data_IF_773739602309
#
_entry.id   IF_773739602309
#
_cell.length_a   1.000
_cell.length_b   1.000
_cell.length_c   1.000
_cell.angle_alpha   90.00
_cell.angle_beta   90.00
_cell.angle_gamma   90.00
#
_symmetry.space_group_name_H-M   'P 1'
#
loop_
_entity.id
_entity.type
_entity.pdbx_description
1 polymer ?
#
# COMPACT_ATOMS: atom_id res chain seq x y z
N UNK A 1 9.77 -19.44 18.47
CA UNK A 1 10.11 -19.78 17.00
C UNK A 1 10.32 -18.54 16.03
N UNK A 2 12.15 -18.96 15.08
CA UNK A 2 12.65 -17.89 14.36
C UNK A 2 11.34 -18.02 13.17
N UNK A 3 11.56 -16.37 13.36
CA UNK A 3 10.83 -16.22 11.26
C UNK A 3 11.69 -15.95 10.72
N UNK A 4 11.24 -16.78 9.80
CA UNK A 4 11.35 -17.62 7.75
C UNK A 4 11.29 -16.70 7.05
N UNK A 5 12.34 -16.14 6.27
CA UNK A 5 12.32 -15.24 5.25
C UNK A 5 12.39 -16.28 3.44
N UNK A 6 12.15 -16.08 2.11
CA UNK A 6 12.40 -16.24 1.11
C UNK A 6 13.63 -15.35 0.73
N UNK A 7 15.05 -15.62 0.80
CA UNK A 7 15.95 -14.89 -0.27
C UNK A 7 16.14 -15.60 -1.05
N UNK A 8 16.24 -15.11 -2.74
CA UNK A 8 17.06 -15.67 -3.62
C UNK A 8 16.82 -17.33 -3.98
N UNK A 9 15.57 -18.10 -3.56
CA UNK A 9 15.49 -19.32 -3.83
C UNK A 9 15.87 -20.28 -2.87
N UNK A 10 16.24 -19.42 -1.51
CA UNK A 10 16.21 -20.28 0.14
C UNK A 10 15.38 -19.84 0.86
N UNK A 11 14.87 -20.20 1.71
CA UNK A 11 14.22 -20.25 3.43
C UNK A 11 14.75 -20.50 4.57
N UNK A 12 15.39 -19.05 4.67
CA UNK A 12 16.00 -18.69 6.06
C UNK A 12 15.55 -18.27 7.16
N UNK A 13 16.18 -18.37 8.01
CA UNK A 13 15.75 -17.26 9.85
C UNK A 13 16.39 -16.33 9.46
N UNK A 14 14.83 -15.36 9.79
CA UNK A 14 15.09 -14.02 9.43
C UNK A 14 15.47 -13.51 10.01
N UNK A 15 16.46 -13.55 11.00
CA UNK A 15 17.60 -12.97 11.93
C UNK A 15 18.93 -13.19 11.24
N UNK A 16 18.72 -14.12 9.71
CA UNK A 16 20.12 -14.43 9.21
C UNK A 16 20.33 -14.16 7.71
N UNK A 17 18.87 -13.97 7.39
CA UNK A 17 18.92 -13.31 5.97
C UNK A 17 19.14 -12.53 5.59
N UNK A 18 20.22 -12.30 4.60
CA UNK A 18 20.70 -11.19 4.06
C UNK A 18 20.70 -11.00 2.91
N UNK A 19 20.85 -9.97 1.71
CA UNK A 19 20.83 -9.52 0.15
C UNK A 19 22.36 -9.12 0.07
N UNK A 20 22.22 -9.47 -1.28
CA UNK A 20 24.38 -8.87 -0.82
C UNK A 20 24.56 -7.34 -1.10
N UNK A 21 25.51 -6.89 -0.85
CA UNK A 21 26.11 -5.26 -0.85
C UNK A 21 25.78 -4.69 -2.07
N UNK A 22 25.87 -5.47 -3.40
CA UNK A 22 25.95 -5.14 -3.91
C UNK A 22 24.34 -5.19 -4.81
N UNK A 23 23.26 -5.42 -4.21
CA UNK A 23 22.10 -5.17 -4.80
C UNK A 23 21.65 -4.08 -5.16
N UNK A 24 20.74 -3.75 -6.55
CA UNK A 24 20.61 -2.71 -6.95
C UNK A 24 19.44 -2.03 -6.05
N UNK A 25 18.49 -2.53 -5.37
CA UNK A 25 17.73 -2.47 -4.74
C UNK A 25 18.00 -1.68 -3.51
N UNK A 26 19.22 -2.17 -2.73
CA UNK A 26 19.59 -1.11 -1.86
C UNK A 26 20.35 -0.22 -2.57
N UNK A 27 21.48 -0.12 -3.61
CA UNK A 27 22.01 0.77 -3.57
C UNK A 27 21.38 1.86 -4.10
N UNK A 28 20.34 1.33 -5.47
CA UNK A 28 20.04 2.43 -5.87
C UNK A 28 18.57 2.83 -6.12
N UNK A 29 17.23 1.61 -5.11
CA UNK A 29 16.48 1.91 -5.28
C UNK A 29 15.34 1.39 -6.14
N UNK A 30 16.08 0.62 -6.74
CA UNK A 30 16.21 -0.40 -8.45
C UNK A 30 15.46 -1.49 -8.34
N UNK A 31 14.41 -1.31 -7.86
CA UNK A 31 13.36 -2.48 -7.59
C UNK A 31 11.71 -1.94 -6.91
N UNK A 32 10.96 -3.15 -7.06
CA UNK A 32 9.48 -3.04 -6.76
C UNK A 32 8.82 -3.70 -5.47
N UNK A 33 7.83 -3.12 -4.95
CA UNK A 33 7.40 -4.62 -4.01
C UNK A 33 5.98 -4.64 -3.80
N UNK A 34 5.49 -5.39 -3.48
CA UNK A 34 3.79 -5.77 -3.21
C UNK A 34 3.58 -6.14 -1.64
N UNK A 35 2.61 -5.95 -0.93
CA UNK A 35 2.27 -6.18 0.18
C UNK A 35 0.89 -6.65 0.01
N UNK A 36 0.35 -8.09 0.29
CA UNK A 36 -0.87 -8.43 0.32
C UNK A 36 -1.47 -8.84 1.96
N UNK A 37 -2.22 -8.34 1.92
CA UNK A 37 -3.42 -9.01 3.27
C UNK A 37 -3.23 -10.55 3.41
N UNK A 38 -3.13 -10.93 4.65
CA UNK A 38 -3.21 -12.35 4.89
C UNK A 38 -4.27 -12.71 5.76
N UNK A 39 -5.20 -13.21 5.37
CA UNK A 39 -6.62 -13.27 6.18
C UNK A 39 -7.09 -14.93 6.18
N UNK A 40 -6.90 -15.15 7.63
CA UNK A 40 -7.22 -17.05 8.10
C UNK A 40 -6.08 -17.78 7.62
N UNK A 41 -4.84 -17.26 7.32
CA UNK A 41 -3.89 -17.74 6.78
C UNK A 41 -3.73 -18.22 5.22
N UNK A 42 -4.85 -17.37 4.24
CA UNK A 42 -5.38 -17.17 2.88
C UNK A 42 -4.66 -15.68 2.14
N UNK A 43 -4.10 -15.45 0.82
CA UNK A 43 -3.83 -14.16 0.86
C UNK A 43 -4.98 -13.18 0.52
N UNK A 44 -5.09 -12.16 -0.02
CA UNK A 44 -6.48 -11.41 -0.15
C UNK A 44 -6.01 -10.81 -1.72
N UNK A 45 -6.44 -11.22 -2.25
CA UNK A 45 -6.51 -10.51 -4.28
C UNK A 45 -5.28 -10.79 -4.36
N UNK A 46 -4.57 -11.68 -3.95
CA UNK A 46 -3.61 -11.98 -4.98
C UNK A 46 -3.69 -12.03 -6.52
N UNK A 47 -4.43 -12.14 -7.22
CA UNK A 47 -4.57 -12.23 -7.98
C UNK A 47 -4.02 -10.56 -8.87
N UNK A 48 -4.68 -9.60 -8.12
CA UNK A 48 -5.04 -8.05 -8.38
C UNK A 48 -3.33 -7.70 -7.96
N UNK A 49 -3.26 -8.26 -7.00
CA UNK A 49 -1.71 -7.83 -6.51
C UNK A 49 -0.63 -8.26 -7.58
N UNK A 50 -0.42 -9.49 -8.00
CA UNK A 50 0.47 -10.11 -9.12
C UNK A 50 0.54 -9.21 -10.65
N UNK A 51 -1.02 -8.90 -10.83
CA UNK A 51 -1.13 -7.98 -11.80
C UNK A 51 -0.31 -6.21 -11.59
N UNK A 52 -0.38 -5.44 -10.61
CA UNK A 52 0.32 -4.85 -10.49
C UNK A 52 1.50 -5.09 -10.11
N UNK A 53 2.44 -6.14 -9.71
CA UNK A 53 3.51 -6.63 -9.92
C UNK A 53 3.96 -6.33 -11.60
N UNK A 54 3.33 -7.40 -12.02
CA UNK A 54 3.96 -7.66 -13.45
C UNK A 54 4.21 -5.84 -14.30
N UNK A 55 3.13 -5.26 -13.85
CA UNK A 55 2.93 -3.19 -14.42
C UNK A 55 3.86 -2.85 -14.08
N UNK A 56 4.38 -3.13 -12.63
CA UNK A 56 5.53 -2.52 -11.62
C UNK A 56 7.09 -2.81 -12.31
N UNK A 57 6.72 -3.78 -12.60
CA UNK A 57 8.35 -4.46 -13.38
C UNK A 57 8.28 -3.88 -14.48
N UNK A 58 7.80 -4.24 -15.54
CA UNK A 58 7.52 -4.10 -16.98
C UNK A 58 8.09 -2.55 -16.82
N UNK A 59 7.33 -1.43 -16.28
CA UNK A 59 8.13 0.03 -16.63
C UNK A 59 9.35 0.02 -15.90
N UNK A 60 9.82 -0.46 -15.18
CA UNK A 60 11.58 -0.83 -15.26
C UNK A 60 12.16 -1.41 -15.74
N UNK A 61 11.81 -1.93 -16.77
CA UNK A 61 12.24 -3.21 -17.41
C UNK A 61 13.02 -4.29 -16.46
N UNK A 62 12.49 -4.85 -15.19
CA UNK A 62 12.99 -5.75 -14.94
C UNK A 62 12.29 -7.07 -14.97
N UNK A 63 13.12 -8.19 -15.28
CA UNK A 63 12.50 -9.58 -15.51
C UNK A 63 11.38 -10.08 -14.26
N UNK A 64 10.67 -11.29 -15.02
CA UNK A 64 9.91 -11.75 -13.34
C UNK A 64 11.07 -12.60 -13.16
N UNK A 65 11.57 -12.56 -12.17
CA UNK A 65 12.26 -13.89 -11.33
C UNK A 65 11.72 -15.45 -11.65
N UNK A 66 10.45 -15.55 -11.73
CA UNK A 66 9.84 -17.07 -11.75
C UNK A 66 9.03 -16.79 -12.27
N UNK A 67 8.16 -18.18 -12.95
CA UNK A 67 6.60 -18.08 -13.18
C UNK A 67 6.14 -17.69 -12.04
N UNK A 68 4.71 -17.22 -12.68
CA UNK A 68 3.56 -16.53 -11.56
C UNK A 68 2.99 -17.66 -10.38
N UNK A 69 3.14 -18.97 -10.83
CA UNK A 69 2.45 -19.96 -9.84
C UNK A 69 3.60 -20.57 -9.12
N UNK A 70 4.65 -20.05 -9.47
CA UNK A 70 5.96 -20.46 -8.95
C UNK A 70 6.13 -19.30 -7.30
N UNK A 71 5.82 -18.67 -7.92
CA UNK A 71 5.97 -17.28 -6.58
C UNK A 71 4.65 -17.28 -6.09
N UNK A 72 3.40 -17.62 -6.26
CA UNK A 72 2.02 -17.97 -5.37
C UNK A 72 2.61 -18.78 -4.54
N UNK A 73 3.17 -20.30 -4.77
CA UNK A 73 3.57 -21.10 -4.47
C UNK A 73 4.48 -20.80 -3.31
N UNK A 74 5.89 -20.05 -3.35
CA UNK A 74 6.45 -18.88 -2.46
C UNK A 74 5.99 -18.21 -1.30
N UNK A 75 5.48 -17.26 -1.57
CA UNK A 75 4.18 -16.45 -1.36
C UNK A 75 3.77 -17.05 0.16
N UNK A 76 2.61 -18.20 -0.31
CA UNK A 76 1.65 -18.99 0.30
C UNK A 76 2.79 -19.92 1.15
N UNK A 77 4.30 -21.03 1.06
CA UNK A 77 5.19 -21.03 1.82
C UNK A 77 5.34 -20.53 3.00
N UNK A 78 5.75 -19.11 2.60
CA UNK A 78 6.68 -18.16 3.59
C UNK A 78 5.26 -17.55 5.01
N UNK A 79 3.96 -17.63 4.23
CA UNK A 79 3.02 -17.24 5.03
C UNK A 79 2.59 -19.12 6.31
N UNK A 80 3.01 -19.87 5.25
CA UNK A 80 2.60 -20.85 6.27
C UNK A 80 3.54 -21.24 7.22
N UNK A 81 4.87 -21.15 6.90
CA UNK A 81 6.33 -21.40 7.79
C UNK A 81 5.98 -20.38 8.99
N UNK A 82 5.30 -19.08 8.55
CA UNK A 82 5.63 -18.02 9.66
C UNK A 82 4.38 -18.15 10.54
N UNK A 83 3.55 -19.10 10.28
CA UNK A 83 1.81 -19.13 10.97
C UNK A 83 1.31 -18.22 10.69
N UNK A 84 1.14 -17.34 9.54
CA UNK A 84 0.49 -15.92 9.50
C UNK A 84 -0.97 -16.71 9.72
N UNK A 85 -2.24 -15.98 10.30
CA UNK A 85 -2.73 -15.96 10.43
C UNK A 85 -3.89 -14.93 10.10
N UNK A 86 -3.51 -13.42 10.29
CA UNK A 86 -4.25 -12.62 10.25
C UNK A 86 -2.65 -11.76 10.28
N UNK A 87 -2.52 -10.78 8.92
CA UNK A 87 -1.15 -9.92 8.96
C UNK A 87 -1.09 -9.67 7.40
N UNK A 88 0.07 -9.63 7.16
CA UNK A 88 0.41 -9.34 5.56
C UNK A 88 1.72 -10.39 5.28
N UNK A 89 2.15 -10.40 4.13
CA UNK A 89 3.06 -10.82 3.42
C UNK A 89 3.73 -9.74 2.49
N UNK A 90 4.64 -9.61 2.73
CA UNK A 90 5.72 -8.34 1.45
C UNK A 90 6.77 -9.22 0.77
N UNK A 91 6.44 -8.59 -0.53
CA UNK A 91 7.50 -9.14 -1.97
C UNK A 91 8.11 -7.80 -2.71
N UNK A 92 9.52 -8.26 -2.78
CA UNK A 92 10.49 -7.14 -3.16
C UNK A 92 10.96 -7.73 -4.58
N UNK A 93 11.11 -7.35 -5.29
CA UNK A 93 12.12 -7.62 -6.36
C UNK A 93 12.94 -6.63 -6.61
N UNK A 94 14.40 -6.43 -6.78
CA UNK A 94 15.15 -6.28 -7.24
C UNK A 94 15.97 -6.12 -9.04
N UNK A 95 16.58 -5.47 -9.56
CA UNK A 95 17.15 -5.86 -10.58
C UNK A 95 18.25 -6.79 -10.27
N UNK A 96 18.57 -6.93 -9.28
CA UNK A 96 19.93 -8.20 -8.80
C UNK A 96 21.07 -7.63 -8.56
N UNK A 97 21.63 -7.82 -8.73
CA UNK A 97 23.47 -7.89 -7.95
C UNK A 97 24.05 -7.40 -8.98
N UNK A 98 24.70 -6.49 -9.13
CA UNK A 98 25.52 -5.84 -10.12
C UNK A 98 26.82 -5.21 -9.54
N UNK A 99 27.92 -4.59 -10.28
CA UNK A 99 28.96 -3.63 -9.86
C UNK A 99 28.54 -2.45 -9.95
N UNK A 100 28.22 -1.91 -9.14
CA UNK A 100 28.12 -0.12 -9.12
C UNK A 100 28.35 0.34 -9.85
N UNK A 101 26.96 0.95 -10.49
CA UNK A 101 27.04 1.52 -12.19
C UNK A 101 25.94 1.88 -12.38
N UNK A 102 25.19 3.43 -12.97
CA UNK A 102 23.75 4.31 -12.46
C UNK A 102 23.29 3.39 -14.20
N UNK A 103 24.30 3.07 -15.07
CA UNK A 103 23.34 2.36 -16.36
C UNK A 103 22.94 0.67 -15.64
N UNK A 104 21.88 0.37 -16.42
CA UNK A 104 21.87 -0.72 -16.29
C UNK A 104 22.91 -2.44 -16.29
N UNK A 105 22.54 -3.64 -15.06
CA UNK A 105 23.58 -4.21 -15.72
C UNK A 105 23.64 -4.81 -17.01
N UNK A 106 24.75 -5.59 -16.88
CA UNK A 106 24.58 -6.94 -18.70
C UNK A 106 23.37 -7.20 -18.62
N UNK A 107 22.91 -7.60 -20.28
CA UNK A 107 21.45 -8.91 -19.90
C UNK A 107 21.88 -9.71 -19.42
N UNK A 108 20.58 -10.11 -19.01
CA UNK A 108 20.66 -11.71 -18.34
C UNK A 108 20.87 -11.58 -16.95
N UNK A 109 21.23 -10.59 -15.97
CA UNK A 109 21.55 -10.28 -15.15
C UNK A 109 20.15 -10.91 -13.78
N UNK A 110 20.25 -11.60 -13.47
CA UNK A 110 19.14 -12.48 -12.34
C UNK A 110 18.57 -11.44 -11.19
N UNK A 111 17.15 -11.14 -11.54
CA UNK A 111 16.73 -10.26 -10.78
C UNK A 111 16.99 -10.81 -9.59
N UNK A 112 17.12 -10.23 -7.95
CA UNK A 112 16.60 -10.61 -6.81
C UNK A 112 15.45 -10.72 -6.22
N UNK A 113 14.85 -11.06 -5.40
CA UNK A 113 13.79 -11.58 -4.65
C UNK A 113 14.00 -12.25 -3.13
N UNK A 114 12.55 -11.27 -2.77
CA UNK A 114 13.04 -11.26 -0.96
C UNK A 114 11.47 -11.27 -0.30
N UNK A 115 11.04 -12.45 0.16
CA UNK A 115 9.72 -12.41 0.99
C UNK A 115 9.79 -12.89 2.14
N UNK A 116 8.84 -11.81 3.04
CA UNK A 116 8.76 -11.57 4.50
C UNK A 116 7.14 -11.95 4.41
N UNK A 117 7.18 -12.26 5.84
CA UNK A 117 5.30 -12.33 6.19
C UNK A 117 5.79 -12.49 7.80
N UNK A 118 4.38 -11.56 8.75
CA UNK A 118 4.17 -11.39 9.69
C UNK A 118 2.80 -11.24 10.13
N UNK A 119 2.43 -11.36 11.34
CA UNK A 119 0.94 -11.14 12.23
C UNK A 119 0.80 -9.82 12.19
N UNK A 120 -0.02 -9.20 12.07
CA UNK A 120 -0.71 -8.21 12.51
C UNK A 120 -1.91 -8.13 13.61
N UNK A 121 -1.71 -6.87 14.77
CA UNK A 121 -2.35 -7.25 15.66
C UNK A 121 -4.02 -6.90 15.59
N UNK A 122 -4.91 -7.71 15.26
CA UNK A 122 -6.50 -7.65 14.86
C UNK A 122 -6.87 -6.58 15.39
N UNK A 123 -6.35 -6.31 16.99
CA UNK A 123 -7.24 -6.00 17.32
C UNK A 123 -7.34 -4.99 17.81
N UNK A 124 -5.76 -4.23 17.70
CA UNK A 124 -5.47 -2.90 17.45
C UNK A 124 -5.82 -2.21 15.97
N UNK A 125 -5.88 -3.25 15.50
CA UNK A 125 -6.48 -2.58 13.62
C UNK A 125 -7.93 -2.46 14.13
N UNK A 126 -8.82 -3.54 15.05
CA UNK A 126 -9.99 -2.70 14.80
C UNK A 126 -10.59 -1.68 15.87
N UNK A 127 -9.81 -1.48 16.78
CA UNK A 127 -9.77 -0.53 17.57
C UNK A 127 -9.76 1.01 17.02
N UNK A 128 -8.53 0.88 16.32
CA UNK A 128 -8.02 2.20 15.56
C UNK A 128 -9.22 2.22 14.30
N UNK A 129 -9.68 1.56 13.37
CA UNK A 129 -11.15 2.12 12.70
C UNK A 129 -12.26 2.55 13.92
N UNK A 130 -12.25 2.03 14.75
CA UNK A 130 -13.77 2.02 15.68
C UNK A 130 -13.31 3.64 15.97
N UNK A 131 -11.99 4.28 16.50
CA UNK A 131 -12.00 5.67 17.20
C UNK A 131 -11.61 6.48 15.67
N UNK A 132 -11.02 6.14 14.78
CA UNK A 132 -10.81 6.65 13.44
C UNK A 132 -9.22 7.09 13.59
N UNK A 133 -8.83 7.81 12.71
CA UNK A 133 -7.27 8.54 12.70
C UNK A 133 -7.15 10.15 12.45
N UNK A 134 -5.89 10.42 12.96
CA UNK A 134 -6.13 11.95 12.63
C UNK A 134 -4.28 11.56 11.38
N UNK A 135 -4.94 12.88 10.26
CA UNK A 135 -3.90 12.74 9.24
C UNK A 135 -3.12 14.53 9.50
N UNK A 136 -1.94 14.74 8.44
CA UNK A 136 -1.39 15.43 8.21
C UNK A 136 -1.21 16.17 7.05
N UNK A 137 -1.19 16.93 6.07
CA UNK A 137 -0.75 17.26 5.24
C UNK A 137 0.53 17.70 5.32
N UNK A 138 1.25 17.56 3.81
CA UNK A 138 2.69 17.55 3.83
C UNK A 138 2.46 17.69 1.99
N UNK A 139 4.01 18.65 2.07
CA UNK A 139 3.83 18.85 0.62
C UNK A 139 4.62 17.61 -0.26
N UNK A 140 3.74 17.95 -2.02
CA UNK A 140 3.75 16.67 -2.71
C UNK A 140 5.94 16.94 -3.44
N UNK A 141 6.65 15.86 -3.09
CA UNK A 141 7.67 15.64 -3.47
C UNK A 141 8.23 14.47 -4.01
N UNK A 142 7.23 13.59 -4.36
CA UNK A 142 7.97 12.44 -4.39
C UNK A 142 8.25 12.40 -6.29
N UNK A 143 8.41 11.64 -6.67
CA UNK A 143 9.05 11.61 -8.34
C UNK A 143 7.33 11.23 -8.89
N UNK A 144 7.60 11.43 -10.45
CA UNK A 144 6.33 11.84 -11.21
C UNK A 144 5.77 10.70 -11.68
N UNK A 145 6.31 9.42 -11.32
CA UNK A 145 5.74 7.87 -11.69
C UNK A 145 5.77 7.42 -10.16
N UNK A 146 4.55 8.01 -9.32
CA UNK A 146 4.40 6.82 -8.22
C UNK A 146 3.01 6.10 -8.27
N UNK A 147 2.61 5.73 -9.63
CA UNK A 147 2.23 4.79 -9.89
C UNK A 147 3.05 3.15 -10.22
N UNK A 148 4.16 3.33 -10.12
CA UNK A 148 4.90 2.48 -10.19
C UNK A 148 5.31 1.88 -8.91
N UNK A 149 4.58 0.81 -8.23
CA UNK A 149 5.24 0.57 -6.75
C UNK A 149 6.51 0.11 -6.45
N UNK A 150 7.71 1.24 -6.46
CA UNK A 150 8.78 1.35 -6.22
C UNK A 150 9.12 0.97 -5.07
N UNK A 151 10.41 0.54 -4.50
CA UNK A 151 11.19 1.08 -3.56
C UNK A 151 11.96 1.95 -3.41
N UNK A 152 11.27 3.47 -3.88
CA UNK A 152 11.99 4.56 -3.71
C UNK A 152 11.09 5.41 -2.86
N UNK A 153 11.01 5.07 -1.94
CA UNK A 153 10.09 5.26 -0.43
C UNK A 153 10.33 6.41 0.50
N UNK A 154 11.37 7.49 0.12
CA UNK A 154 12.25 7.95 1.12
C UNK A 154 11.50 9.29 1.22
N UNK A 155 10.28 9.67 0.67
CA UNK A 155 9.78 11.16 0.84
C UNK A 155 8.58 10.47 1.47
N UNK A 156 7.86 9.39 1.35
CA UNK A 156 6.81 8.72 1.96
C UNK A 156 7.38 8.37 3.40
N UNK A 157 8.53 7.89 3.66
CA UNK A 157 9.21 7.72 5.10
C UNK A 157 9.46 9.10 5.72
N UNK A 158 9.98 10.15 5.19
CA UNK A 158 9.77 11.50 6.07
C UNK A 158 8.24 11.94 6.05
N UNK A 159 7.62 11.75 5.39
CA UNK A 159 5.96 11.63 5.40
C UNK A 159 5.43 11.25 6.72
N UNK A 160 5.60 10.07 6.59
CA UNK A 160 5.46 8.95 7.54
C UNK A 160 5.88 9.59 9.14
N UNK A 161 6.92 9.47 9.48
CA UNK A 161 7.82 10.35 10.61
C UNK A 161 6.96 11.88 10.53
N UNK A 162 6.95 12.46 9.80
CA UNK A 162 6.54 14.16 10.30
C UNK A 162 4.85 13.36 10.62
N UNK A 163 3.91 13.09 10.41
CA UNK A 163 2.72 12.42 10.78
C UNK A 163 2.94 11.81 12.22
N UNK A 164 3.99 11.01 12.70
CA UNK A 164 4.08 10.37 13.48
C UNK A 164 4.12 11.75 14.89
N UNK A 165 5.12 12.16 14.58
CA UNK A 165 5.97 13.51 15.24
C UNK A 165 4.86 14.49 16.21
N UNK A 166 3.88 14.76 14.95
CA UNK A 166 2.57 15.61 15.13
C UNK A 166 1.10 14.30 15.60
N UNK A 167 1.77 13.21 16.29
CA UNK A 167 0.57 12.44 16.79
C UNK A 167 -0.39 11.65 15.71
N UNK A 168 -0.35 12.29 14.85
CA UNK A 168 -1.19 11.57 13.50
C UNK A 168 -0.69 10.28 12.72
N UNK A 169 -1.57 9.33 12.20
CA UNK A 169 -1.36 7.70 11.85
C UNK A 169 -0.83 8.36 10.47
N UNK A 170 -0.91 9.01 9.64
CA UNK A 170 -0.79 9.26 7.97
C UNK A 170 -1.02 10.56 7.77
N UNK A 171 0.04 10.79 6.82
CA UNK A 171 0.55 12.36 5.73
C UNK A 171 0.24 11.98 4.46
N UNK A 172 -0.95 12.84 3.61
CA UNK A 172 -1.26 13.25 2.68
C UNK A 172 -0.51 14.14 2.01
N UNK A 173 0.04 13.71 0.88
CA UNK A 173 0.45 14.56 -0.20
C UNK A 173 -0.32 15.42 -0.84
N UNK A 174 0.09 16.75 -0.85
CA UNK A 174 -0.72 17.86 -1.13
C UNK A 174 0.21 18.79 -2.72
N UNK A 175 -0.17 18.81 -3.64
CA UNK A 175 0.39 19.04 -4.87
C UNK A 175 0.23 20.71 -4.97
N UNK A 176 0.86 21.52 -5.67
CA UNK A 176 1.25 22.98 -5.71
C UNK A 176 -0.31 23.82 -5.78
N UNK A 177 -1.24 23.27 -6.75
CA UNK A 177 -2.50 23.51 -6.33
C UNK A 177 -3.61 23.61 -5.55
N UNK A 178 -2.91 22.83 -4.32
CA UNK A 178 -3.94 22.78 -3.10
C UNK A 178 -4.12 21.01 -2.97
N UNK A 179 -4.24 20.32 -4.02
CA UNK A 179 -5.61 19.00 -4.61
C UNK A 179 -4.25 17.73 -3.61
N UNK A 180 -5.20 16.92 -2.75
CA UNK A 180 -4.70 16.04 -2.47
C UNK A 180 -4.31 14.73 -3.45
N UNK A 181 -3.40 14.30 -3.36
CA UNK A 181 -2.82 13.69 -4.33
C UNK A 181 -2.99 11.71 -3.68
N UNK A 182 -2.13 11.12 -2.46
CA UNK A 182 -2.55 10.31 -1.81
C UNK A 182 -1.51 10.25 -0.71
N UNK A 183 -1.73 8.98 0.18
CA UNK A 183 -1.29 9.30 1.69
C UNK A 183 0.09 8.81 1.47
N UNK A 184 0.86 8.75 2.47
CA UNK A 184 2.26 8.42 2.56
C UNK A 184 2.47 6.79 2.40
N UNK A 185 1.37 6.09 2.49
CA UNK A 185 0.98 4.67 2.16
C UNK A 185 -0.14 4.23 2.06
N UNK A 186 -1.35 4.82 1.69
CA UNK A 186 -2.82 4.53 1.49
C UNK A 186 -3.09 5.43 0.69
N UNK A 187 -4.15 5.16 -0.25
CA UNK A 187 -5.22 6.07 -1.00
C UNK A 187 -6.25 7.16 -0.08
N UNK A 188 -6.03 8.25 -0.86
CA UNK A 188 -6.93 9.29 -0.02
C UNK A 188 -8.47 9.31 -0.72
N UNK A 189 -9.57 9.36 0.24
CA UNK A 189 -10.72 9.98 -0.31
C UNK A 189 -11.70 10.59 0.70
N UNK A 190 -12.60 11.36 0.67
CA UNK A 190 -13.77 11.61 0.96
C UNK A 190 -14.85 11.63 0.72
N UNK A 191 -16.25 12.09 1.41
CA UNK A 191 -17.18 12.23 1.05
C UNK A 191 -17.98 13.24 1.31
N UNK A 192 -18.40 13.83 0.31
CA UNK A 192 -18.88 15.32 0.30
C UNK A 192 -20.17 15.42 1.04
N UNK A 193 -20.99 16.68 1.70
CA UNK A 193 -22.08 17.15 2.28
C UNK A 193 -23.34 16.09 1.31
N UNK A 194 -23.74 16.31 0.40
CA UNK A 194 -24.27 16.08 -0.80
C UNK A 194 -24.38 14.50 -0.89
N UNK A 195 -23.58 13.35 -0.08
CA UNK A 195 -22.89 12.17 -0.18
C UNK A 195 -22.64 11.24 -1.03
N UNK A 196 -21.46 11.61 -2.29
CA UNK A 196 -20.77 11.85 -2.98
C UNK A 196 -19.51 11.20 -2.13
N UNK A 197 -18.89 10.01 -2.66
CA UNK A 197 -17.48 9.63 -2.59
C UNK A 197 -16.98 10.19 -3.69
N UNK A 198 -15.38 10.42 -3.05
CA UNK A 198 -14.43 11.34 -4.16
C UNK A 198 -13.54 10.64 -3.97
N UNK A 199 -12.51 10.86 -4.71
CA UNK A 199 -10.75 10.17 -4.66
C UNK A 199 -10.18 10.32 -5.91
N UNK A 200 -9.21 10.70 -6.08
CA UNK A 200 -8.24 10.93 -7.34
C UNK A 200 -8.53 9.99 -8.11
N UNK A 201 -8.46 10.15 -9.47
CA UNK A 201 -8.09 8.95 -10.33
C UNK A 201 -6.79 8.15 -10.43
N UNK A 202 -6.74 6.82 -10.63
CA UNK A 202 -5.48 6.87 -10.73
C UNK A 202 -4.54 6.83 -12.01
N UNK A 203 -3.88 7.88 -12.20
CA UNK A 203 -2.98 8.42 -13.60
C UNK A 203 -1.57 8.45 -12.82
N UNK A 204 -0.31 8.65 -13.17
CA UNK A 204 0.66 8.77 -12.82
C UNK A 204 1.07 9.32 -11.32
N UNK A 205 0.62 9.80 -10.83
CA UNK A 205 0.06 10.72 -9.79
C UNK A 205 -0.04 9.87 -8.47
N UNK A 206 -0.46 8.99 -8.62
CA UNK A 206 -1.01 7.99 -7.23
C UNK A 206 -1.01 6.54 -7.59
N UNK A 207 -0.46 5.81 -6.97
CA UNK A 207 -0.75 4.38 -6.87
C UNK A 207 -2.03 3.81 -7.17
N UNK A 208 -2.30 3.55 -7.96
CA UNK A 208 -3.32 2.35 -8.28
C UNK A 208 -3.45 1.38 -7.08
N UNK A 209 -4.07 1.57 -5.74
CA UNK A 209 -4.26 0.40 -4.78
C UNK A 209 -4.82 -0.73 -5.17
N UNK A 210 -5.12 -1.80 -4.74
CA UNK A 210 -5.77 -2.69 -5.35
C UNK A 210 -6.78 -2.96 -3.66
N UNK A 211 -7.11 -2.27 -2.61
CA UNK A 211 -8.21 -2.19 -1.75
C UNK A 211 -8.57 -0.91 -2.05
N UNK A 212 -8.32 -0.34 -2.79
CA UNK A 212 -8.82 1.45 -3.56
C UNK A 212 -9.87 0.98 -4.86
N UNK A 213 -9.17 -0.03 -5.30
CA UNK A 213 -10.29 -1.09 -6.47
C UNK A 213 -11.33 -1.72 -6.26
N UNK A 214 -10.62 -2.99 -5.00
CA UNK A 214 -11.85 -3.33 -4.37
C UNK A 214 -13.26 -2.01 -4.10
N UNK A 215 -12.70 -0.89 -3.15
CA UNK A 215 -13.28 -0.28 -2.75
C UNK A 215 -14.56 0.44 -3.87
N UNK A 216 -13.77 0.68 -5.28
CA UNK A 216 -14.60 1.42 -6.53
C UNK A 216 -15.76 0.11 -6.92
N UNK A 217 -15.01 -1.00 -6.72
CA UNK A 217 -16.45 -2.14 -7.17
C UNK A 217 -17.68 -2.26 -5.95
N UNK A 218 -17.02 -1.81 -5.02
CA UNK A 218 -18.10 -2.10 -3.51
C UNK A 218 -19.09 -0.72 -4.09
N UNK A 219 -18.66 0.36 -4.09
CA UNK A 219 -19.40 1.34 -4.67
C UNK A 219 -20.51 1.49 -5.22
N UNK A 220 -19.73 1.05 -6.57
CA UNK A 220 -20.72 0.58 -7.48
C UNK A 220 -21.72 -0.44 -7.52
N UNK A 221 -21.43 -1.23 -7.03
CA UNK A 221 -22.14 -2.57 -6.30
C UNK A 221 -23.72 -1.97 -5.66
N UNK A 222 -22.96 -1.04 -4.51
CA UNK A 222 -24.01 -0.39 -3.43
C UNK A 222 -24.34 0.97 -4.17
N UNK A 223 -24.28 1.08 -5.77
CA UNK A 223 -24.92 2.01 -5.97
C UNK A 223 -24.76 3.84 -5.56
N UNK A 224 -23.54 3.65 -4.58
CA UNK A 224 -23.19 4.92 -4.09
C UNK A 224 -22.65 5.67 -4.98
N UNK A 225 -22.33 7.24 -5.02
CA UNK A 225 -22.16 8.26 -5.81
C UNK A 225 -20.83 8.36 -5.66
N UNK A 226 -20.02 8.19 -7.14
CA UNK A 226 -18.70 8.27 -7.21
C UNK A 226 -17.87 9.50 -7.94
N UNK A 227 -17.47 9.84 -7.53
CA UNK A 227 -16.28 10.77 -8.36
C UNK A 227 -15.15 10.37 -8.43
N UNK A 228 -14.25 10.18 -9.43
CA UNK A 228 -12.91 9.80 -9.74
C UNK A 228 -12.45 11.30 -9.94
N UNK A 229 -12.21 11.75 -9.29
CA UNK A 229 -11.46 13.66 -9.87
C UNK A 229 -10.56 13.91 -8.43
N UNK A 230 -9.10 14.76 -8.55
CA UNK A 230 -8.23 15.29 -7.73
C UNK A 230 -9.86 16.34 -6.79
N UNK A 231 -9.52 16.06 -5.64
CA UNK A 231 -9.66 17.05 -4.40
C UNK A 231 -9.26 17.82 -3.54
N UNK A 232 -9.24 19.50 -3.22
CA UNK A 232 -8.70 19.98 -2.45
C UNK A 232 -8.43 19.59 -1.45
N UNK A 233 -7.24 20.38 -0.54
CA UNK A 233 -7.68 19.82 1.01
C UNK A 233 -8.90 21.00 1.67
N UNK A 234 -8.90 22.09 1.07
CA UNK A 234 -10.29 22.57 1.38
C UNK A 234 -11.46 21.82 1.57
N UNK A 235 -11.71 20.97 0.21
CA UNK A 235 -12.86 19.63 -0.10
C UNK A 235 -12.48 19.02 1.08
N UNK A 236 -11.32 18.00 1.44
CA UNK A 236 -11.52 17.97 2.53
C UNK A 236 -11.71 18.14 3.74
N UNK A 237 -11.65 19.51 4.41
CA UNK A 237 -11.69 20.11 5.29
C UNK A 237 -13.13 19.96 5.43
N UNK A 238 -14.26 20.51 4.26
CA UNK A 238 -15.84 20.90 4.24
C UNK A 238 -16.35 19.46 4.10
N UNK A 239 -15.36 18.13 4.02
CA UNK A 239 -16.34 16.64 3.91
C UNK A 239 -16.91 16.51 4.87
N UNK A 240 -17.75 16.06 5.03
CA UNK A 240 -18.84 15.06 6.07
C UNK A 240 -18.18 13.32 6.30
N UNK A 241 -17.27 13.04 5.58
CA UNK A 241 -16.25 12.22 6.31
C UNK A 241 -15.13 11.74 5.39
N UNK A 242 -14.19 11.12 5.65
CA UNK A 242 -12.93 10.92 5.28
C UNK A 242 -12.35 9.97 5.43
N UNK A 243 -11.34 8.93 4.33
CA UNK A 243 -10.96 7.69 4.91
C UNK A 243 -9.92 7.34 3.84
N UNK A 244 -8.83 6.21 4.28
CA UNK A 244 -7.75 5.94 3.74
C UNK A 244 -8.18 4.73 3.21
N UNK A 245 -7.43 4.38 1.91
CA UNK A 245 -7.44 2.57 1.79
C UNK A 245 -6.07 1.94 1.91
N UNK A 246 -5.84 0.71 2.57
CA UNK A 246 -4.08 -0.02 1.88
C UNK A 246 -4.41 -1.21 2.26
N UNK A 247 -3.44 -2.09 2.25
CA UNK A 247 -3.62 -3.49 2.11
C UNK A 247 -3.88 -3.64 3.49
N UNK A 248 -3.19 -3.18 4.43
CA UNK A 248 -2.71 -3.75 5.95
C UNK A 248 -3.56 -2.89 6.81
N UNK A 249 -4.47 -2.01 6.56
CA UNK A 249 -5.67 -1.29 6.82
C UNK A 249 -7.22 -1.33 6.49
N UNK A 250 -7.23 -1.96 5.00
CA UNK A 250 -8.35 -1.94 4.12
C UNK A 250 -8.98 -0.53 4.04
N UNK A 251 -10.07 -0.15 4.87
CA UNK A 251 -11.01 0.62 4.94
C UNK A 251 -10.46 1.51 6.48
N UNK A 252 -10.07 2.81 6.53
CA UNK A 252 -9.64 3.23 8.13
C UNK A 252 -10.27 5.09 8.04
N UNK A 253 -10.65 5.10 8.75
CA UNK A 253 -11.93 6.47 8.76
C UNK A 253 -10.19 7.21 9.28
N UNK A 254 -10.38 8.63 8.78
CA UNK A 254 -9.82 9.86 9.45
C UNK A 254 -11.07 11.07 9.42
N UNK A 255 -10.60 10.80 10.88
CA UNK A 255 -11.63 12.11 12.05
C UNK A 255 -10.81 13.26 12.09
N UNK A 256 -9.61 13.38 11.55
CA UNK A 256 -9.04 14.67 12.00
C UNK A 256 -7.84 15.28 10.40
N UNK A 257 -7.88 16.31 10.27
CA UNK A 257 -6.86 16.45 8.82
C UNK A 257 -6.06 17.92 9.80
N UNK A 258 -5.01 18.19 9.66
CA UNK A 258 -3.72 19.04 10.39
C UNK A 258 -4.98 19.84 11.78
N UNK A 259 -4.40 19.02 12.58
CA UNK A 259 -5.75 18.98 13.84
C UNK A 259 -7.31 19.73 13.95
N UNK A 260 -7.86 19.78 12.55
CA UNK A 260 -9.10 20.24 12.43
C UNK A 260 -10.13 18.60 12.56
N UNK A 261 -11.62 18.67 13.30
CA UNK A 261 -12.32 17.46 12.96
C UNK A 261 -12.73 17.86 11.18
N UNK A 262 -12.91 16.48 10.68
CA UNK A 262 -13.79 16.09 9.55
C UNK A 262 -15.21 15.57 10.35
N UNK A 263 -15.97 16.64 9.49
CA UNK A 263 -17.68 16.47 9.80
C UNK A 263 -17.46 16.39 11.47
N UNK A 264 -18.04 15.35 11.91
CA UNK A 264 -18.29 15.49 13.22
C UNK A 264 -17.12 15.20 14.19
N UNK A 265 -16.30 15.25 13.69
CA UNK A 265 -14.97 14.18 14.33
C UNK A 265 -14.74 12.70 14.98
N UNK A 266 -15.75 12.17 14.44
CA UNK A 266 -16.19 10.79 14.61
C UNK A 266 -15.88 10.12 13.16
N UNK A 267 -15.89 8.35 13.11
CA UNK A 267 -15.81 7.69 11.56
C UNK A 267 -17.19 7.94 11.20
N UNK A 268 -17.17 8.12 10.03
CA UNK A 268 -18.77 8.14 8.94
C UNK A 268 -19.17 6.69 8.92
N UNK A 269 -20.14 6.78 8.36
CA UNK A 269 -21.14 5.49 7.96
C UNK A 269 -20.39 5.31 6.72
N UNK A 270 -20.44 5.37 5.96
CA UNK A 270 -19.96 5.34 4.49
C UNK A 270 -18.65 4.14 4.96
N UNK A 271 -17.30 4.99 5.51
CA UNK A 271 -16.13 4.59 5.62
C UNK A 271 -16.30 3.32 6.59
N UNK A 272 -17.31 3.34 7.88
CA UNK A 272 -17.56 1.86 7.97
C UNK A 272 -18.05 1.07 7.86
N UNK A 273 -19.37 0.92 6.97
CA UNK A 273 -19.96 -0.03 6.00
C UNK A 273 -18.73 -0.72 5.14
N UNK A 274 -18.16 -0.22 4.46
CA UNK A 274 -16.97 -0.22 3.17
C UNK A 274 -15.66 -1.03 3.79
N UNK A 275 -15.58 -0.93 4.95
CA UNK A 275 -14.35 -1.36 5.82
C UNK A 275 -15.13 -2.57 6.68
N UNK A 276 -16.23 -3.09 6.81
CA UNK A 276 -17.35 -4.16 7.53
C UNK A 276 -17.38 -4.90 6.41
N UNK A 277 -17.56 -4.79 4.67
CA UNK A 277 -18.20 -5.32 4.09
C UNK A 277 -16.95 -5.75 3.39
N UNK A 278 -15.71 -5.23 3.32
CA UNK A 278 -14.79 -5.07 2.21
C UNK A 278 -14.72 -6.61 1.48
N UNK A 279 -14.26 -7.37 3.18
CA UNK A 279 -13.88 -8.76 2.62
C UNK A 279 -15.04 -9.61 2.30
N UNK A 280 -16.33 -9.37 2.01
CA UNK A 280 -17.51 -9.86 0.83
C UNK A 280 -17.28 -9.68 -0.76
N UNK A 281 -15.98 -9.12 -0.92
CA UNK A 281 -15.88 -8.56 -2.15
C UNK A 281 -14.54 -8.86 -2.60
N UNK A 282 -13.27 -8.50 -1.88
CA UNK A 282 -12.46 -9.24 -1.73
C UNK A 282 -12.00 -11.01 -2.32
N UNK A 283 -11.14 -10.87 -3.18
CA UNK A 283 -10.98 -12.50 -3.46
C UNK A 283 -9.96 -13.05 -2.87
N UNK A 284 -9.78 -14.36 -2.04
CA UNK A 284 -9.27 -15.14 -1.20
C UNK A 284 -8.88 -16.15 -2.11
N UNK A 285 -7.05 -16.46 -1.79
CA UNK A 285 -6.45 -17.92 -2.40
C UNK A 285 -5.78 -18.69 -1.39
#
# INVERSE_FOLDING_TARGET
MSRIAYVNGRYLPLATASVNVEDRGYQFSDGVYEVCEVRGGRLVDERRHMARLRFSLSELRIAMPMKPAALSVVLHEVVRRNRVRWGIVYLQISRGVSRRDHGFPPAGTAPAIVVTARNLDLASAEKMAADGVAVISVPENRWARVDIKSVSLLPNVLAKQAAREQGAREAWFVDAQGRVSEGSSSNAWIVTRDGKVVTRQADHGILKGITRTVVLDMIAAQGLKLEERAFTLDEAHAAREAFITSASQIVLPVVKIDGRPVGNGAPGLIASALRRDFHAYAETS
#
